data_IF_664099534586
#
_entry.id   IF_664099534586
#
_cell.length_a   1.000
_cell.length_b   1.000
_cell.length_c   1.000
_cell.angle_alpha   90.00
_cell.angle_beta   90.00
_cell.angle_gamma   90.00
#
_symmetry.space_group_name_H-M   'P 1'
#
loop_
_entity.id
_entity.type
_entity.pdbx_description
1 polymer ?
#
# COMPACT_ATOMS: atom_id res chain seq x y z
N UNK A 1 36.68 -9.45 -54.22
CA UNK A 1 34.81 -9.98 -54.28
C UNK A 1 34.94 -8.56 -52.94
N UNK A 2 34.25 -8.18 -52.91
CA UNK A 2 34.13 -7.23 -51.68
C UNK A 2 34.09 -7.45 -50.33
N UNK A 3 35.00 -7.33 -49.27
CA UNK A 3 35.61 -7.83 -47.87
C UNK A 3 34.49 -8.49 -47.18
N UNK A 4 33.20 -7.56 -47.53
CA UNK A 4 31.98 -7.85 -46.25
C UNK A 4 30.48 -7.55 -47.14
N UNK A 5 29.89 -8.74 -47.17
CA UNK A 5 28.25 -7.71 -47.63
C UNK A 5 27.00 -7.64 -47.10
N UNK A 6 26.35 -6.83 -47.50
CA UNK A 6 25.43 -6.14 -46.13
C UNK A 6 25.45 -5.01 -44.89
N UNK A 7 26.82 -4.52 -44.99
CA UNK A 7 27.69 -3.70 -44.24
C UNK A 7 26.95 -2.32 -44.16
N UNK A 8 26.42 -1.90 -45.36
CA UNK A 8 25.57 -0.54 -45.67
C UNK A 8 24.23 -0.63 -44.94
N UNK A 9 24.13 -1.99 -44.86
CA UNK A 9 22.64 -2.46 -44.34
C UNK A 9 22.52 -2.23 -43.01
N UNK A 10 23.50 -3.22 -42.58
CA UNK A 10 23.65 -3.07 -40.82
C UNK A 10 23.83 -1.81 -40.35
N UNK A 11 24.76 -0.99 -40.92
CA UNK A 11 24.68 0.43 -40.51
C UNK A 11 23.08 1.50 -40.30
N UNK A 12 22.60 0.72 -41.25
CA UNK A 12 21.44 1.92 -41.75
C UNK A 12 20.29 1.24 -40.69
N UNK A 13 20.67 -0.01 -40.87
CA UNK A 13 19.33 -1.11 -39.30
C UNK A 13 19.47 -0.50 -37.93
N UNK A 14 20.73 -0.31 -37.60
CA UNK A 14 21.25 0.36 -36.05
C UNK A 14 20.91 1.56 -35.96
N UNK A 15 20.01 2.59 -36.29
CA UNK A 15 19.37 3.70 -36.45
C UNK A 15 18.07 3.27 -36.22
N UNK A 16 17.30 2.30 -36.63
CA UNK A 16 15.86 1.53 -36.21
C UNK A 16 15.64 0.98 -34.74
N UNK A 17 17.37 0.46 -33.87
CA UNK A 17 16.92 -0.01 -33.20
C UNK A 17 17.05 -1.68 -33.16
N UNK A 18 17.41 -2.18 -34.38
CA UNK A 18 17.31 -3.44 -34.62
C UNK A 18 18.30 -4.08 -34.98
N UNK A 19 19.07 -4.80 -33.82
CA UNK A 19 20.27 -5.23 -33.46
C UNK A 19 20.07 -6.97 -34.26
N UNK A 20 19.34 -7.07 -35.04
CA UNK A 20 19.19 -8.91 -35.48
C UNK A 20 19.52 -8.69 -36.92
N UNK A 21 20.13 -7.65 -37.54
CA UNK A 21 20.79 -8.19 -38.78
C UNK A 21 22.47 -8.23 -38.14
N UNK A 22 23.03 -9.49 -39.37
CA UNK A 22 24.15 -9.57 -39.27
C UNK A 22 25.23 -9.40 -40.76
N UNK A 23 26.35 -8.86 -40.26
CA UNK A 23 27.21 -9.05 -41.63
C UNK A 23 27.71 -10.35 -41.45
N UNK A 24 27.08 -10.80 -42.89
CA UNK A 24 27.77 -12.13 -43.14
C UNK A 24 28.48 -12.26 -44.46
N UNK A 25 29.11 -13.41 -44.69
CA UNK A 25 30.63 -13.87 -45.49
C UNK A 25 31.67 -12.86 -45.53
N UNK A 26 32.18 -13.33 -44.21
CA UNK A 26 33.12 -12.34 -43.90
C UNK A 26 34.30 -13.25 -44.23
N UNK A 27 35.81 -12.67 -44.43
CA UNK A 27 36.59 -13.46 -44.51
C UNK A 27 37.79 -13.15 -43.44
N UNK A 28 37.95 -13.96 -42.66
CA UNK A 28 38.58 -13.88 -41.76
C UNK A 28 40.29 -13.70 -41.77
N UNK A 29 40.75 -13.78 -42.85
CA UNK A 29 42.11 -13.90 -43.55
C UNK A 29 42.88 -12.09 -43.51
N UNK A 30 41.57 -11.57 -43.11
CA UNK A 30 41.88 -9.41 -43.27
C UNK A 30 41.72 -8.98 -41.99
N UNK A 31 42.07 -7.85 -41.83
CA UNK A 31 41.96 -7.10 -40.91
C UNK A 31 40.23 -6.34 -41.38
N UNK A 32 40.08 -6.12 -42.40
CA UNK A 32 38.13 -5.82 -42.16
C UNK A 32 37.39 -6.72 -42.04
N UNK A 33 37.95 -8.18 -42.18
CA UNK A 33 36.93 -9.36 -41.88
C UNK A 33 37.04 -9.06 -40.75
N UNK A 34 38.05 -8.99 -39.59
CA UNK A 34 38.33 -9.17 -38.12
C UNK A 34 37.17 -8.19 -37.38
N UNK A 35 37.29 -6.73 -38.25
CA UNK A 35 36.34 -5.95 -37.72
C UNK A 35 34.68 -6.33 -38.36
N UNK A 36 34.35 -6.40 -39.32
CA UNK A 36 32.92 -7.61 -39.29
C UNK A 36 32.57 -7.91 -38.27
N UNK A 37 33.30 -9.18 -37.80
CA UNK A 37 33.26 -9.63 -36.76
C UNK A 37 33.28 -8.90 -34.90
N UNK A 38 33.93 -8.18 -34.94
CA UNK A 38 33.92 -7.22 -34.06
C UNK A 38 32.38 -6.47 -33.79
N UNK A 39 31.98 -5.49 -34.75
CA UNK A 39 30.89 -5.56 -35.31
C UNK A 39 29.59 -6.01 -34.87
N UNK A 40 29.60 -7.45 -35.49
CA UNK A 40 28.56 -8.93 -34.87
C UNK A 40 28.25 -8.59 -33.61
N UNK A 41 29.39 -8.64 -32.84
CA UNK A 41 30.04 -8.91 -31.38
C UNK A 41 29.24 -7.90 -30.71
N UNK A 42 29.45 -6.66 -31.30
CA UNK A 42 28.73 -5.56 -30.93
C UNK A 42 27.26 -5.88 -30.59
N UNK A 43 26.69 -6.24 -32.08
CA UNK A 43 25.68 -6.02 -32.12
C UNK A 43 25.04 -6.86 -31.48
N UNK A 44 25.17 -8.55 -31.14
CA UNK A 44 24.70 -9.08 -30.39
C UNK A 44 24.85 -8.76 -28.95
N UNK A 45 26.03 -8.13 -28.22
CA UNK A 45 25.63 -7.47 -26.94
C UNK A 45 24.03 -6.60 -26.64
N UNK A 46 24.42 -5.55 -27.96
CA UNK A 46 23.39 -4.67 -27.63
C UNK A 46 21.74 -5.15 -27.96
N UNK A 47 21.54 -6.36 -28.34
CA UNK A 47 20.25 -6.57 -28.45
C UNK A 47 20.61 -7.24 -27.13
N UNK A 48 20.75 -8.13 -26.91
CA UNK A 48 20.93 -9.02 -25.43
C UNK A 48 20.52 -7.96 -24.52
N UNK A 49 21.68 -6.84 -24.65
CA UNK A 49 21.26 -5.99 -23.35
C UNK A 49 19.49 -5.49 -23.14
N UNK A 50 19.02 -4.78 -24.68
CA UNK A 50 17.84 -4.34 -24.39
C UNK A 50 16.85 -4.76 -24.55
N UNK A 51 17.07 -6.53 -24.99
CA UNK A 51 16.08 -7.18 -24.61
C UNK A 51 16.12 -7.60 -22.94
N UNK A 52 16.75 -7.50 -22.58
CA UNK A 52 17.05 -8.52 -20.60
C UNK A 52 16.56 -6.96 -20.36
N UNK A 53 16.53 -5.66 -20.56
CA UNK A 53 16.36 -4.67 -19.96
C UNK A 53 14.80 -4.39 -19.86
N UNK A 54 13.88 -4.71 -21.45
CA UNK A 54 12.76 -4.27 -21.26
C UNK A 54 11.98 -5.42 -20.53
N UNK A 55 12.49 -6.87 -20.90
CA UNK A 55 11.59 -7.94 -20.17
C UNK A 55 11.49 -7.76 -18.75
N UNK A 56 12.84 -7.26 -18.51
CA UNK A 56 12.88 -7.34 -17.01
C UNK A 56 11.93 -5.87 -16.56
N UNK A 57 12.23 -5.00 -16.88
CA UNK A 57 11.23 -3.65 -16.44
C UNK A 57 9.34 -4.16 -16.50
N UNK A 58 9.61 -4.80 -17.83
CA UNK A 58 7.73 -5.15 -18.03
C UNK A 58 7.28 -6.10 -16.75
N UNK A 59 8.23 -7.27 -16.37
CA UNK A 59 7.84 -7.80 -15.34
C UNK A 59 7.58 -7.16 -13.85
N UNK A 60 8.56 -6.21 -13.99
CA UNK A 60 8.76 -5.24 -12.45
C UNK A 60 7.15 -4.17 -12.59
N UNK A 61 6.52 -3.98 -14.19
CA UNK A 61 5.68 -2.90 -14.07
C UNK A 61 4.48 -3.88 -14.09
N UNK A 62 4.19 -5.13 -14.40
CA UNK A 62 2.95 -6.37 -13.80
C UNK A 62 3.44 -6.81 -12.52
N UNK A 63 4.03 -6.21 -11.62
CA UNK A 63 3.85 -6.85 -10.31
C UNK A 63 5.28 -7.90 -10.60
N UNK A 64 5.63 -8.44 -11.14
CA UNK A 64 6.45 -9.90 -10.93
C UNK A 64 8.10 -9.40 -10.96
N UNK A 65 8.28 -9.01 -9.62
CA UNK A 65 9.17 -8.27 -8.62
C UNK A 65 10.78 -9.78 -9.38
N UNK A 66 10.23 -10.70 -9.10
CA UNK A 66 11.41 -12.19 -9.22
C UNK A 66 12.13 -11.74 -10.53
N UNK A 67 11.77 -11.02 -11.50
CA UNK A 67 12.40 -10.93 -12.69
C UNK A 67 13.76 -10.22 -12.58
N UNK A 68 14.81 -10.55 -12.96
CA UNK A 68 16.19 -9.85 -12.67
C UNK A 68 17.00 -9.78 -14.77
N UNK A 69 17.27 -8.71 -14.77
CA UNK A 69 18.35 -9.11 -16.05
C UNK A 69 19.14 -9.93 -16.00
N UNK A 70 19.40 -11.00 -16.87
CA UNK A 70 20.61 -11.68 -17.10
C UNK A 70 21.84 -11.11 -17.41
N UNK A 71 23.09 -11.00 -16.63
CA UNK A 71 24.03 -9.84 -16.79
C UNK A 71 25.38 -11.28 -17.67
N UNK A 72 25.19 -12.15 -17.07
CA UNK A 72 26.23 -13.60 -17.92
C UNK A 72 26.38 -13.36 -18.86
N UNK A 73 25.84 -13.37 -19.80
CA UNK A 73 25.73 -13.31 -21.34
C UNK A 73 26.84 -12.25 -21.71
N UNK A 74 26.85 -10.94 -21.13
CA UNK A 74 27.22 -10.09 -21.50
C UNK A 74 28.81 -9.72 -20.83
N UNK A 75 29.36 -8.74 -21.48
CA UNK A 75 30.96 -8.66 -20.70
C UNK A 75 30.98 -6.92 -20.76
N UNK A 76 32.24 -6.80 -20.31
CA UNK A 76 32.61 -5.05 -19.78
C UNK A 76 31.59 -4.19 -19.24
N UNK A 77 31.12 -2.98 -19.96
CA UNK A 77 30.08 -2.50 -19.79
C UNK A 77 28.91 -2.40 -19.34
N UNK A 78 28.30 -3.18 -20.96
CA UNK A 78 27.15 -3.73 -20.77
C UNK A 78 26.88 -5.02 -19.17
N UNK A 79 27.62 -5.66 -18.81
CA UNK A 79 27.43 -6.55 -17.89
C UNK A 79 27.52 -5.67 -16.60
N UNK A 80 28.50 -5.12 -16.59
CA UNK A 80 28.43 -3.83 -14.88
C UNK A 80 27.21 -2.76 -15.26
N UNK A 81 26.52 -2.61 -16.34
CA UNK A 81 25.36 -2.00 -16.15
C UNK A 81 23.74 -2.36 -15.50
N UNK A 82 24.29 -3.75 -16.59
CA UNK A 82 22.66 -5.04 -16.41
C UNK A 82 22.50 -4.95 -14.45
N UNK A 83 23.95 -5.05 -14.30
CA UNK A 83 23.85 -5.31 -12.28
C UNK A 83 23.38 -4.27 -12.06
N UNK A 84 23.72 -3.08 -12.39
CA UNK A 84 22.99 -1.82 -11.69
C UNK A 84 21.34 -1.78 -11.67
N UNK A 85 20.80 -1.83 -12.86
CA UNK A 85 19.90 -2.30 -13.45
C UNK A 85 18.73 -3.03 -12.61
N UNK A 86 19.44 -4.16 -12.23
CA UNK A 86 19.12 -4.83 -11.26
C UNK A 86 19.12 -4.61 -9.23
N UNK A 87 19.70 -3.33 -9.47
CA UNK A 87 19.81 -2.70 -8.23
C UNK A 87 18.67 -1.40 -8.13
N UNK A 88 18.67 -1.17 -9.34
CA UNK A 88 16.73 -0.31 -9.70
C UNK A 88 15.66 -0.68 -9.69
N UNK A 89 15.95 -2.24 -10.26
CA UNK A 89 14.58 -3.12 -10.26
C UNK A 89 14.74 -3.50 -8.26
N UNK A 90 15.44 -3.48 -7.64
CA UNK A 90 15.55 -3.95 -6.31
C UNK A 90 14.45 -3.09 -5.76
N UNK A 91 15.37 -1.72 -5.84
CA UNK A 91 14.70 -0.86 -5.40
C UNK A 91 13.08 -0.38 -5.51
N UNK A 92 12.68 -0.36 -6.60
CA UNK A 92 11.32 -0.86 -7.41
C UNK A 92 10.57 -1.51 -6.30
N UNK A 93 11.25 -2.67 -6.36
CA UNK A 93 10.04 -4.01 -5.80
C UNK A 93 10.00 -3.93 -4.49
N UNK A 94 11.08 -2.62 -3.84
CA UNK A 94 11.11 -2.99 -2.21
C UNK A 94 9.99 -1.57 -1.82
N UNK A 95 10.19 -0.63 -2.72
CA UNK A 95 9.01 0.74 -2.75
C UNK A 95 7.74 -0.14 -2.92
N UNK A 96 7.55 -0.94 -3.75
CA UNK A 96 6.13 -1.17 -3.83
C UNK A 96 5.70 -1.67 -2.88
N UNK A 97 6.28 -2.57 -2.20
CA UNK A 97 6.35 -3.48 -0.87
C UNK A 97 6.29 -2.55 0.62
N UNK A 98 6.80 -1.31 0.59
CA UNK A 98 6.35 -0.26 1.54
C UNK A 98 5.37 0.51 0.93
N UNK A 99 5.08 0.70 -0.04
CA UNK A 99 3.21 1.35 -0.22
C UNK A 99 2.20 0.94 0.10
N UNK A 100 2.19 -0.84 -0.19
CA UNK A 100 1.73 -1.42 0.33
C UNK A 100 1.39 -1.72 1.91
N UNK A 101 2.60 -1.49 2.28
CA UNK A 101 2.50 -1.35 3.93
C UNK A 101 1.83 -0.30 4.50
N UNK A 102 2.75 0.79 3.88
CA UNK A 102 2.17 2.11 4.32
C UNK A 102 0.53 1.82 4.09
N UNK A 103 -0.30 1.72 3.21
CA UNK A 103 -1.90 1.91 2.73
C UNK A 103 -2.44 1.01 3.70
N UNK A 104 -2.13 -0.20 3.95
CA UNK A 104 -2.83 -1.29 4.97
C UNK A 104 -2.62 -0.64 6.72
N UNK A 105 -1.25 0.32 7.05
CA UNK A 105 -1.33 0.74 7.66
C UNK A 105 -2.36 1.58 8.02
N UNK A 106 -2.56 2.45 6.77
CA UNK A 106 -3.75 3.67 6.69
C UNK A 106 -5.27 3.63 6.81
N UNK A 107 -5.12 2.16 6.44
CA UNK A 107 -6.56 1.83 6.50
C UNK A 107 -6.83 1.30 8.31
N UNK A 108 -6.09 0.36 8.98
CA UNK A 108 -5.89 -0.19 10.23
C UNK A 108 -6.19 1.49 10.70
N UNK A 109 -5.44 2.17 11.09
CA UNK A 109 -5.98 3.74 11.42
C UNK A 109 -7.54 4.31 11.00
N UNK A 110 -7.53 4.23 10.00
CA UNK A 110 -8.85 4.66 9.97
C UNK A 110 -9.95 3.63 10.08
N UNK A 111 -9.52 2.42 10.60
CA UNK A 111 -10.88 1.93 11.22
C UNK A 111 -11.29 1.54 12.22
N UNK A 112 -9.52 1.89 13.28
CA UNK A 112 -9.51 2.13 14.84
C UNK A 112 -10.33 3.71 14.57
N UNK A 113 -10.00 4.73 14.05
CA UNK A 113 -10.24 5.89 14.47
C UNK A 113 -11.73 6.12 14.42
N UNK A 114 -12.27 5.57 13.48
CA UNK A 114 -13.92 5.69 13.17
C UNK A 114 -14.84 4.17 14.20
N UNK A 115 -14.03 3.27 14.80
CA UNK A 115 -14.44 2.71 15.70
C UNK A 115 -14.66 3.86 17.21
N UNK A 116 -13.31 4.37 17.64
CA UNK A 116 -13.24 5.32 18.78
C UNK A 116 -14.10 6.19 18.37
N UNK A 117 -14.55 6.97 17.70
CA UNK A 117 -15.03 8.26 17.43
C UNK A 117 -16.80 7.40 17.40
N UNK A 118 -17.03 5.98 17.04
CA UNK A 118 -18.88 5.94 16.95
C UNK A 118 -18.48 5.30 18.31
N UNK A 119 -17.62 4.53 19.52
CA UNK A 119 -17.84 4.10 20.23
C UNK A 119 -17.97 5.16 21.67
N UNK A 120 -17.03 6.68 21.23
CA UNK A 120 -17.53 7.74 21.85
C UNK A 120 -18.90 8.70 22.06
N UNK A 121 -19.50 8.31 20.56
CA UNK A 121 -20.66 9.05 20.21
C UNK A 121 -21.56 7.74 20.81
N UNK A 122 -21.60 6.83 21.13
CA UNK A 122 -22.29 5.92 21.97
C UNK A 122 -22.22 6.07 23.62
N UNK A 123 -20.98 6.62 23.76
CA UNK A 123 -20.78 6.90 25.18
C UNK A 123 -21.26 8.46 25.49
N UNK A 124 -21.73 9.10 24.76
CA UNK A 124 -22.41 10.20 24.85
C UNK A 124 -23.98 10.10 25.13
N UNK A 125 -24.36 9.50 23.98
CA UNK A 125 -25.56 8.89 24.28
C UNK A 125 -26.28 8.87 25.12
N UNK A 126 -25.26 7.47 26.05
CA UNK A 126 -25.74 6.76 27.24
C UNK A 126 -25.31 7.68 28.44
N UNK A 127 -24.57 8.39 28.79
CA UNK A 127 -24.82 9.42 29.59
C UNK A 127 -25.27 10.64 29.17
N UNK A 128 -25.87 11.17 28.25
CA UNK A 128 -27.44 11.83 27.70
C UNK A 128 -28.63 10.99 28.90
N UNK A 129 -28.75 9.79 28.39
CA UNK A 129 -29.79 8.99 28.83
C UNK A 129 -29.62 8.56 30.26
N UNK A 130 -28.52 8.66 30.82
CA UNK A 130 -28.24 8.09 32.48
C UNK A 130 -28.71 9.58 33.20
N UNK A 131 -28.16 10.49 32.38
CA UNK A 131 -28.58 11.75 33.27
C UNK A 131 -30.08 12.35 33.11
N UNK A 132 -30.46 12.00 32.11
CA UNK A 132 -32.49 12.18 32.43
C UNK A 132 -32.82 10.79 33.15
N UNK A 133 -32.42 10.20 33.36
CA UNK A 133 -33.21 8.99 34.38
C UNK A 133 -32.77 9.40 35.58
N UNK A 134 -31.61 9.78 36.02
CA UNK A 134 -31.07 10.44 37.14
C UNK A 134 -32.05 11.85 37.39
N UNK A 135 -32.92 12.39 36.62
CA UNK A 135 -33.60 13.63 37.12
C UNK A 135 -35.30 12.78 37.15
N UNK A 136 -35.49 11.57 36.66
CA UNK A 136 -37.03 10.78 36.74
C UNK A 136 -36.36 10.44 38.22
N UNK A 137 -35.16 9.90 38.62
CA UNK A 137 -35.48 9.57 40.15
C UNK A 137 -35.23 10.80 40.95
N UNK A 138 -34.91 11.51 40.54
CA UNK A 138 -34.56 12.46 41.55
C UNK A 138 -35.69 13.18 41.87
N UNK A 139 -36.93 13.22 40.79
CA UNK A 139 -38.47 13.75 40.75
C UNK A 139 -39.23 12.73 41.88
N UNK A 140 -39.18 11.46 41.48
CA UNK A 140 -39.50 10.28 41.92
C UNK A 140 -39.63 10.48 43.63
N UNK A 141 -38.14 10.83 43.74
CA UNK A 141 -37.61 10.60 45.52
C UNK A 141 -38.54 12.19 46.34
N UNK A 142 -38.26 13.25 45.46
CA UNK A 142 -38.83 14.50 45.36
C UNK A 142 -40.09 14.11 46.13
N UNK A 143 -41.34 13.52 45.07
CA UNK A 143 -42.66 13.32 45.12
C UNK A 143 -43.01 12.25 46.95
N UNK A 144 -42.20 10.91 46.96
CA UNK A 144 -42.28 10.36 47.80
C UNK A 144 -41.92 11.44 49.08
N UNK A 145 -40.84 11.56 48.94
CA UNK A 145 -40.51 12.17 50.02
C UNK A 145 -42.05 13.03 50.73
N UNK A 146 -42.55 14.43 49.86
CA UNK A 146 -43.92 15.07 49.83
C UNK A 146 -44.47 14.04 50.23
N UNK A 147 -45.35 13.13 50.02
CA UNK A 147 -46.29 11.65 50.17
C UNK A 147 -45.70 11.33 51.65
N UNK A 148 -44.68 10.85 52.35
CA UNK A 148 -44.51 10.55 53.09
C UNK A 148 -44.79 11.73 54.25
N UNK A 149 -44.26 12.73 54.15
CA UNK A 149 -44.63 14.18 54.91
C UNK A 149 -46.49 14.01 54.69
N UNK A 150 -46.82 14.19 53.91
CA UNK A 150 -48.62 14.31 54.23
C UNK A 150 -49.18 13.05 55.11
N UNK A 151 -48.28 11.72 54.85
CA UNK A 151 -48.53 10.54 55.27
C UNK A 151 -48.65 10.90 57.17
N UNK A 152 -47.02 11.31 57.64
CA UNK A 152 -47.12 11.93 58.55
C UNK A 152 -48.20 12.21 59.08
N UNK A 153 -48.43 13.75 58.31
CA UNK A 153 -49.16 14.61 59.25
C UNK A 153 -51.07 13.87 59.48
N UNK A 154 -51.17 13.18 58.63
CA UNK A 154 -52.20 12.29 58.63
C UNK A 154 -52.34 11.43 60.10
N UNK A 155 -51.23 10.68 59.83
CA UNK A 155 -51.63 9.69 61.04
C UNK A 155 -51.32 10.80 62.23
N UNK A 156 -50.48 11.64 62.54
CA UNK A 156 -50.25 12.51 63.60
C UNK A 156 -52.07 13.06 64.28
N UNK A 157 -52.73 13.16 63.28
CA UNK A 157 -54.21 13.59 63.51
C UNK A 157 -54.72 12.41 63.40
N UNK A 158 -54.71 11.31 62.79
CA UNK A 158 -55.76 10.08 63.29
C UNK A 158 -55.50 9.74 65.10
N UNK A 159 -54.24 9.69 65.36
CA UNK A 159 -53.62 9.97 66.74
C UNK A 159 -53.96 10.99 67.63
N UNK A 160 -54.09 12.34 67.08
CA UNK A 160 -54.93 13.10 68.11
C UNK A 160 -56.43 12.83 68.56
N UNK A 161 -56.86 12.59 67.49
CA UNK A 161 -58.80 12.21 67.15
C UNK A 161 -58.72 11.17 68.09
N UNK A 162 -58.13 9.82 68.69
CA UNK A 162 -58.07 8.50 69.14
C UNK A 162 -58.10 8.95 70.83
N UNK A 163 -56.79 9.99 70.98
CA UNK A 163 -56.28 10.04 72.30
C UNK A 163 -57.31 11.15 72.76
N UNK A 164 -58.30 11.72 71.98
CA UNK A 164 -59.11 12.44 72.47
C UNK A 164 -60.59 12.08 72.45
N UNK A 165 -60.85 10.70 71.97
CA UNK A 165 -61.99 9.81 72.21
C UNK A 165 -61.78 8.94 73.55
N UNK A 166 -60.59 8.69 74.04
CA UNK A 166 -60.25 8.04 74.91
C UNK A 166 -60.04 8.42 76.21
N UNK A 167 -60.21 10.13 76.45
CA UNK A 167 -60.02 10.97 77.09
C UNK A 167 -61.41 12.29 77.96
N UNK A 168 -62.30 11.74 77.02
CA UNK A 168 -63.87 12.26 77.53
C UNK A 168 -64.84 11.00 77.55
#
# INVERSE_FOLDING_TARGET
MPPCRNWSGSASVSATARFDDRITNIDDSNPIGLLCWRVNDMLDQLEAYFREVETSFKYHSDGKYFRKAHSAGLHGFFHSNLDKVNLSLDSIAEQSRLQLRKHLISSVHHLNTNNLLSNLGSNQQDLIKITSEMHQVLDRAAHTQEVAQESRASVSSAVEQLSGSLAG
#
